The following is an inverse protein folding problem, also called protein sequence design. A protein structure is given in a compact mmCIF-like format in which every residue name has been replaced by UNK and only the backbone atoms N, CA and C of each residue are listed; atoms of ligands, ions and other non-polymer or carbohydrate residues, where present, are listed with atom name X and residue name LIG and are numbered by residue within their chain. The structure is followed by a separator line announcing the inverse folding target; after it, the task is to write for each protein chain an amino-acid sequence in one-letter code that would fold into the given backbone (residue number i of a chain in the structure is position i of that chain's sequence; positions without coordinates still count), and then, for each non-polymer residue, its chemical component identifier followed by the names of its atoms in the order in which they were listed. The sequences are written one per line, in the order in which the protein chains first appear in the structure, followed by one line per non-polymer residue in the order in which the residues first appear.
data_IF_497290649892
#
_entry.id   IF_497290649892
#
_cell.length_a   1.000
_cell.length_b   1.000
_cell.length_c   1.000
_cell.angle_alpha   90.00
_cell.angle_beta   90.00
_cell.angle_gamma   90.00
#
_symmetry.space_group_name_H-M   'P 1'
#
loop_
_entity.id
_entity.type
_entity.pdbx_description
1 polymer ?
#
# COMPACT_ATOMS: atom_id res chain seq x y z
N UNK A 1 -9.59 1.14 30.53
CA UNK A 1 -10.25 1.42 29.43
C UNK A 1 -9.24 0.54 28.26
N UNK A 2 -10.68 -0.31 27.93
CA UNK A 2 -10.75 -0.50 26.26
C UNK A 2 -10.49 0.06 25.49
N UNK A 3 -9.22 0.24 24.41
CA UNK A 3 -9.74 1.05 23.64
C UNK A 3 -10.25 0.36 22.57
N UNK A 4 -11.77 0.84 22.23
CA UNK A 4 -12.75 0.49 21.17
C UNK A 4 -11.49 -0.19 19.98
N UNK A 5 -11.77 -1.44 19.87
CA UNK A 5 -11.34 -1.38 18.41
C UNK A 5 -12.48 -0.90 17.24
N UNK A 6 -11.53 0.46 16.87
CA UNK A 6 -12.89 1.04 15.58
C UNK A 6 -12.87 -0.02 15.09
N UNK A 7 -14.30 -0.11 14.58
CA UNK A 7 -14.59 -1.65 13.56
C UNK A 7 -14.33 -1.12 12.54
N UNK A 8 -12.96 -1.88 11.29
CA UNK A 8 -12.73 -1.80 9.78
C UNK A 8 -13.97 -1.45 9.01
N UNK A 9 -13.89 -0.37 8.59
CA UNK A 9 -15.00 0.11 7.29
C UNK A 9 -15.10 -1.41 6.86
N UNK A 10 -16.45 -1.62 5.81
CA UNK A 10 -16.62 -2.04 4.75
C UNK A 10 -15.76 -2.47 3.72
N UNK A 11 -15.25 -1.19 3.19
CA UNK A 11 -14.19 -0.93 2.15
C UNK A 11 -12.70 -1.27 3.06
N UNK A 12 -12.25 -0.77 3.94
CA UNK A 12 -11.21 -1.67 4.47
C UNK A 12 -10.96 -3.04 4.61
N UNK A 13 -12.00 -3.83 5.33
CA UNK A 13 -12.68 -5.23 4.82
C UNK A 13 -11.80 -5.61 3.57
N UNK A 14 -12.36 -4.80 2.41
CA UNK A 14 -12.63 -5.47 1.17
C UNK A 14 -10.85 -5.23 0.47
N UNK A 15 -10.54 -4.30 1.03
CA UNK A 15 -8.94 -4.17 1.04
C UNK A 15 -7.98 -5.48 1.37
N UNK A 16 -8.46 -5.51 2.31
CA UNK A 16 -7.22 -6.45 3.35
C UNK A 16 -8.33 -7.88 2.42
N UNK A 17 -8.99 -8.26 2.27
CA UNK A 17 -9.74 -9.55 1.66
C UNK A 17 -8.83 -9.74 0.31
N UNK A 18 -8.71 -8.79 -0.86
CA UNK A 18 -8.42 -8.58 -1.84
C UNK A 18 -6.60 -8.92 -1.67
N UNK A 19 -5.80 -7.89 -0.75
CA UNK A 19 -4.70 -8.13 -0.22
C UNK A 19 -4.29 -9.84 0.02
N UNK A 20 -4.71 -10.11 0.80
CA UNK A 20 -4.58 -12.02 1.32
C UNK A 20 -5.09 -12.55 0.35
N UNK A 21 -5.71 -12.54 -1.15
CA UNK A 21 -5.90 -13.17 -1.72
C UNK A 21 -4.92 -12.63 -3.11
N UNK A 22 -4.69 -12.12 -3.34
CA UNK A 22 -3.57 -11.74 -4.59
C UNK A 22 -1.78 -12.07 -3.89
N UNK A 23 -1.78 -12.05 -2.55
CA UNK A 23 -0.74 -12.51 -2.23
C UNK A 23 -0.47 -13.70 -1.36
N UNK A 24 -1.48 -14.49 -1.66
CA UNK A 24 -1.88 -15.66 -1.09
C UNK A 24 -1.55 -15.67 0.07
N UNK A 25 -1.67 -14.73 0.98
CA UNK A 25 -1.01 -14.65 2.56
C UNK A 25 -1.74 -15.92 3.53
N UNK A 26 -0.72 -16.51 3.79
CA UNK A 26 -0.82 -17.63 4.45
C UNK A 26 -0.04 -17.52 6.22
N UNK A 27 0.85 -16.25 6.39
CA UNK A 27 1.05 -16.48 7.52
C UNK A 27 1.70 -14.96 7.88
N UNK A 28 2.02 -15.03 8.94
CA UNK A 28 2.05 -13.47 9.26
C UNK A 28 3.42 -12.59 8.67
N UNK A 29 4.24 -13.64 8.10
CA UNK A 29 5.71 -13.43 7.82
C UNK A 29 5.18 -13.01 5.94
N UNK A 30 4.11 -13.85 5.57
CA UNK A 30 3.82 -13.42 4.37
C UNK A 30 3.35 -12.32 4.42
N UNK A 31 1.73 -11.77 5.35
CA UNK A 31 1.79 -10.22 5.23
C UNK A 31 2.67 -9.59 5.41
N UNK A 32 3.52 -9.58 6.40
CA UNK A 32 4.94 -8.41 6.13
C UNK A 32 5.72 -8.31 4.93
N UNK A 33 5.60 -9.55 4.02
CA UNK A 33 6.17 -9.35 2.83
C UNK A 33 5.41 -8.47 1.97
N UNK A 34 4.41 -9.15 1.42
CA UNK A 34 3.44 -8.45 0.64
C UNK A 34 3.05 -6.97 1.09
N UNK A 35 3.02 -6.47 2.74
CA UNK A 35 2.96 -5.74 2.45
C UNK A 35 4.81 -4.28 2.18
N UNK A 36 5.72 -4.53 2.43
CA UNK A 36 6.79 -4.32 1.88
C UNK A 36 6.98 -3.93 0.28
N UNK A 37 6.47 -4.88 -0.36
CA UNK A 37 6.43 -4.73 -1.56
C UNK A 37 5.65 -3.99 -2.13
N UNK A 38 4.05 -4.13 -1.50
CA UNK A 38 2.87 -3.43 -1.98
C UNK A 38 3.82 -1.68 -1.90
N UNK A 39 4.37 -1.07 -0.61
CA UNK A 39 4.85 0.02 0.25
C UNK A 39 5.91 -0.22 -0.94
N UNK A 40 6.93 -0.18 -1.32
CA UNK A 40 8.18 -0.45 -2.20
C UNK A 40 7.71 0.09 -3.23
N UNK A 41 6.71 -0.73 -4.09
CA UNK A 41 6.52 -0.61 -5.21
C UNK A 41 5.86 1.19 -5.06
N UNK A 42 4.82 1.60 -4.22
CA UNK A 42 4.29 2.58 -4.35
C UNK A 42 5.30 3.90 -3.84
N UNK A 43 5.93 3.87 -3.15
CA UNK A 43 6.83 4.66 -2.80
C UNK A 43 7.97 4.71 -3.93
N UNK A 44 8.64 4.45 -4.50
CA UNK A 44 9.05 4.04 -6.14
C UNK A 44 8.08 4.51 -7.01
N UNK A 45 7.09 4.48 -7.24
CA UNK A 45 5.56 5.31 -8.02
C UNK A 45 5.65 6.66 -7.86
N UNK A 46 5.65 7.39 -6.49
CA UNK A 46 5.51 8.47 -6.01
C UNK A 46 6.77 9.42 -6.15
N UNK A 47 8.19 8.76 -6.00
CA UNK A 47 9.66 9.22 -6.57
C UNK A 47 10.03 9.69 -7.75
N UNK A 48 9.09 8.27 -8.59
CA UNK A 48 9.14 8.41 -10.20
C UNK A 48 8.27 9.54 -10.43
N UNK A 49 7.02 9.75 -9.71
CA UNK A 49 6.14 10.86 -10.15
C UNK A 49 6.52 12.12 -9.91
N UNK A 50 7.54 12.69 -8.56
CA UNK A 50 8.61 13.81 -8.22
C UNK A 50 9.19 13.47 -9.25
N UNK A 51 10.22 13.11 -9.75
CA UNK A 51 11.41 13.33 -10.41
C UNK A 51 10.64 13.74 -11.94
N UNK A 52 9.36 12.79 -12.40
CA UNK A 52 8.54 13.28 -13.75
C UNK A 52 8.01 15.25 -13.82
N UNK A 53 7.86 14.93 -12.49
CA UNK A 53 7.17 16.58 -12.03
C UNK A 53 8.12 17.61 -11.60
N UNK A 54 9.34 17.34 -11.21
CA UNK A 54 10.65 17.93 -11.25
C UNK A 54 11.39 18.06 -12.30
N UNK A 55 11.21 17.03 -13.60
CA UNK A 55 11.66 17.16 -14.50
C UNK A 55 10.91 18.60 -15.60
N UNK A 56 10.62 19.00 -15.07
CA UNK A 56 10.23 20.59 -15.19
C UNK A 56 10.21 20.51 -16.93
N UNK A 57 10.20 20.41 -17.78
CA UNK A 57 10.56 20.97 -19.15
C UNK A 57 10.14 22.80 -18.80
N UNK A 58 10.49 23.22 -18.28
CA UNK A 58 10.46 24.98 -19.16
C UNK A 58 10.18 24.74 -20.27
N UNK A 59 9.13 25.09 -20.30
CA UNK A 59 8.65 25.19 -21.88
C UNK A 59 9.69 25.89 -23.11
N UNK A 60 10.82 26.08 -23.71
CA UNK A 60 11.80 26.74 -24.11
C UNK A 60 11.19 28.16 -24.77
#
# INVERSE_FOLDING_TARGET
MVKRKERLSEGKKNIIADLIREYDIQSAEDIQDALKDLLGGTIESMLAAELDNHLGYDEY
#
